data_IF_629480321978
#
_entry.id   IF_629480321978
#
_cell.length_a   1.000
_cell.length_b   1.000
_cell.length_c   1.000
_cell.angle_alpha   90.00
_cell.angle_beta   90.00
_cell.angle_gamma   90.00
#
_symmetry.space_group_name_H-M   'P 1'
#
loop_
_entity.id
_entity.type
_entity.pdbx_description
1 polymer ?
#
# COMPACT_ATOMS: atom_id res chain seq x y z
N UNK A 1 27.06 9.98 -19.22
CA UNK A 1 25.67 8.80 -19.04
C UNK A 1 25.27 8.82 -17.87
N UNK A 2 23.75 9.37 -17.54
CA UNK A 2 23.56 9.73 -16.58
C UNK A 2 22.90 8.42 -15.68
N UNK A 3 23.95 7.99 -14.91
CA UNK A 3 23.53 6.54 -13.70
C UNK A 3 22.71 6.39 -13.24
N UNK A 4 21.95 5.64 -13.40
CA UNK A 4 21.09 4.86 -12.60
C UNK A 4 20.84 5.50 -11.13
N UNK A 5 20.08 6.62 -10.60
CA UNK A 5 20.85 6.82 -9.02
C UNK A 5 19.60 6.05 -7.89
N UNK A 6 19.04 4.99 -8.72
CA UNK A 6 18.31 4.13 -7.95
C UNK A 6 18.99 2.82 -8.36
N UNK A 7 19.41 1.49 -7.44
CA UNK A 7 19.79 0.04 -8.01
C UNK A 7 18.56 -0.55 -7.80
N UNK A 8 17.94 -1.75 -8.70
CA UNK A 8 17.66 -2.98 -8.56
C UNK A 8 17.17 -3.37 -7.24
N UNK A 9 18.10 -3.76 -6.13
CA UNK A 9 18.23 -4.14 -4.65
C UNK A 9 17.44 -2.61 -3.88
N UNK A 10 17.70 -1.33 -4.00
CA UNK A 10 17.25 -0.58 -3.73
C UNK A 10 15.53 -0.30 -3.37
N UNK A 11 15.33 -0.54 -5.53
CA UNK A 11 13.86 -1.20 -5.13
C UNK A 11 12.97 -2.15 -4.93
N UNK A 12 13.60 -3.06 -4.40
CA UNK A 12 13.02 -4.26 -4.32
C UNK A 12 12.86 -4.16 -2.62
N UNK A 13 14.19 -3.67 -2.03
CA UNK A 13 14.09 -3.51 -0.78
C UNK A 13 12.64 -2.33 -0.27
N UNK A 14 12.50 -1.19 -1.00
CA UNK A 14 11.61 0.01 -1.06
C UNK A 14 10.06 -0.98 -1.15
N UNK A 15 9.98 -1.98 -2.02
CA UNK A 15 9.01 -2.49 -2.25
C UNK A 15 8.56 -3.30 -1.12
N UNK A 16 9.63 -4.10 -0.55
CA UNK A 16 8.86 -5.08 0.70
C UNK A 16 8.74 -4.19 2.09
N UNK A 17 9.29 -3.00 2.13
CA UNK A 17 9.10 -1.69 3.28
C UNK A 17 7.60 -1.27 3.08
N UNK A 18 7.20 -1.18 1.52
CA UNK A 18 6.19 -0.60 1.38
C UNK A 18 5.05 -1.24 1.53
N UNK A 19 5.32 -2.81 1.55
CA UNK A 19 4.08 -3.79 1.47
C UNK A 19 4.14 -4.32 3.24
N UNK A 20 4.95 -3.75 3.59
CA UNK A 20 5.33 -4.82 5.20
C UNK A 20 4.07 -3.23 5.86
N UNK A 21 4.64 -1.83 5.55
CA UNK A 21 3.88 -1.18 5.88
C UNK A 21 2.38 -1.04 5.78
N UNK A 22 1.93 -1.19 4.58
CA UNK A 22 0.37 -1.83 4.06
C UNK A 22 -0.22 -2.79 5.21
N UNK A 23 0.62 -3.63 5.29
CA UNK A 23 0.12 -4.67 6.17
C UNK A 23 -0.32 -4.27 7.96
N UNK A 24 0.96 -3.29 8.60
CA UNK A 24 0.62 -2.41 9.56
C UNK A 24 -0.76 -1.61 9.84
N UNK A 25 -0.40 -1.33 8.54
CA UNK A 25 -1.89 0.01 8.18
C UNK A 25 -3.23 -0.69 8.44
N UNK A 26 -3.23 -2.12 7.52
CA UNK A 26 -4.32 -2.65 7.46
C UNK A 26 -5.09 -3.19 9.07
N UNK A 27 -4.21 -3.52 9.68
CA UNK A 27 -4.21 -4.27 10.81
C UNK A 27 -4.40 -2.99 11.91
N UNK A 28 -4.10 -2.10 11.87
CA UNK A 28 -4.21 -0.81 12.32
C UNK A 28 -5.86 -0.36 12.12
N UNK A 29 -6.20 -0.41 11.22
CA UNK A 29 -7.57 0.37 10.36
C UNK A 29 -8.77 -0.60 11.00
N UNK A 30 -8.05 -2.37 11.05
CA UNK A 30 -9.17 -3.16 11.21
C UNK A 30 -9.54 -3.19 12.83
N UNK A 31 -8.37 -2.78 13.33
CA UNK A 31 -8.62 -2.51 14.87
C UNK A 31 -9.21 -1.57 15.82
N UNK A 32 -9.17 -0.69 14.88
CA UNK A 32 -10.03 0.96 14.84
C UNK A 32 -11.48 0.58 14.77
N UNK A 33 -11.63 -0.66 13.57
CA UNK A 33 -12.93 -1.18 12.50
C UNK A 33 -13.47 -1.49 14.33
N UNK A 34 -13.06 -2.53 14.85
CA UNK A 34 -13.41 -3.50 15.56
C UNK A 34 -14.44 -2.64 16.86
N UNK A 35 -13.14 -1.38 17.14
CA UNK A 35 -13.26 -0.15 18.00
C UNK A 35 -14.98 0.65 18.40
N UNK A 36 -15.03 1.04 16.76
CA UNK A 36 -16.19 1.67 16.41
C UNK A 36 -17.28 1.01 16.03
N UNK A 37 -16.99 -0.05 15.25
CA UNK A 37 -18.14 -0.95 14.98
C UNK A 37 -19.86 -1.28 16.03
N UNK A 38 -18.97 -1.40 17.39
CA UNK A 38 -20.27 -1.68 18.22
C UNK A 38 -21.20 -0.17 18.05
N UNK A 39 -20.53 0.64 18.13
CA UNK A 39 -20.69 1.84 18.68
C UNK A 39 -22.16 2.29 17.19
N UNK A 40 -22.30 1.87 16.42
CA UNK A 40 -23.42 1.92 15.29
C UNK A 40 -24.94 1.34 15.88
N UNK A 41 -24.79 0.37 16.50
CA UNK A 41 -26.20 0.04 17.27
C UNK A 41 -26.66 0.98 18.17
N UNK A 42 -25.78 1.99 19.11
CA UNK A 42 -25.99 2.38 20.60
C UNK A 42 -26.30 4.22 19.80
N UNK A 43 -26.52 4.31 18.66
CA UNK A 43 -26.51 5.65 18.24
C UNK A 43 -27.99 5.67 17.60
N UNK A 44 -29.46 6.71 18.08
CA UNK A 44 -30.58 6.43 17.52
C UNK A 44 -31.01 7.81 16.67
N UNK A 45 -31.83 7.62 15.60
CA UNK A 45 -32.18 8.94 14.94
C UNK A 45 -31.22 9.28 14.09
N UNK A 46 -31.63 10.61 13.91
CA UNK A 46 -30.69 11.18 13.20
C UNK A 46 -28.78 11.04 12.81
N UNK A 47 -28.23 10.83 13.98
CA UNK A 47 -26.90 10.90 14.47
C UNK A 47 -26.70 9.08 13.73
N UNK A 48 -27.18 8.67 13.67
CA UNK A 48 -27.09 6.95 13.12
C UNK A 48 -27.27 6.61 11.76
N UNK A 49 -27.68 7.86 11.07
CA UNK A 49 -27.50 7.97 9.26
C UNK A 49 -26.36 9.36 9.21
N UNK A 50 -25.81 9.47 10.35
CA UNK A 50 -24.58 10.45 9.89
C UNK A 50 -23.61 9.38 10.29
N UNK A 51 -23.85 8.73 11.17
CA UNK A 51 -22.73 7.42 11.91
C UNK A 51 -22.15 6.91 10.44
N UNK A 52 -23.02 5.96 9.85
CA UNK A 52 -23.71 5.22 8.62
C UNK A 52 -22.76 5.94 7.43
N UNK A 53 -23.29 7.05 7.36
CA UNK A 53 -22.40 7.95 6.19
C UNK A 53 -20.61 8.00 6.34
N UNK A 54 -20.32 8.13 7.30
CA UNK A 54 -19.00 8.54 7.69
C UNK A 54 -18.43 6.95 7.75
N UNK A 55 -19.06 5.72 8.04
CA UNK A 55 -18.74 4.32 8.39
C UNK A 55 -18.54 4.13 6.99
N UNK A 56 -19.14 4.02 5.77
CA UNK A 56 -19.00 3.82 4.65
C UNK A 56 -18.15 4.53 3.96
N UNK A 57 -17.67 5.78 4.22
CA UNK A 57 -16.60 7.01 3.39
C UNK A 57 -15.12 6.01 4.38
N UNK A 58 -15.30 5.69 5.55
CA UNK A 58 -14.10 5.13 6.06
C UNK A 58 -13.40 3.69 5.53
N UNK A 59 -14.93 2.73 5.03
CA UNK A 59 -14.54 1.82 4.56
C UNK A 59 -13.96 2.25 3.47
N UNK A 60 -14.42 2.88 2.29
CA UNK A 60 -14.19 3.14 1.05
C UNK A 60 -12.75 3.72 0.80
N UNK A 61 -12.40 4.52 1.85
CA UNK A 61 -10.62 4.96 1.94
C UNK A 61 -9.79 3.92 2.12
N UNK A 62 -9.99 3.59 3.64
CA UNK A 62 -9.31 2.16 4.33
C UNK A 62 -8.81 1.23 2.59
N UNK A 63 -10.18 0.50 2.04
CA UNK A 63 -9.91 0.04 0.84
C UNK A 63 -8.79 0.73 -0.23
N UNK A 64 -9.01 1.97 -0.66
CA UNK A 64 -8.47 2.63 -1.28
C UNK A 64 -6.76 3.21 -1.32
N UNK A 65 -6.71 3.25 0.58
CA UNK A 65 -5.36 3.28 0.79
C UNK A 65 -4.52 2.14 0.69
N UNK A 66 -5.08 0.91 1.50
CA UNK A 66 -4.85 -0.29 1.06
C UNK A 66 -3.88 -0.81 -0.35
N UNK A 67 -4.92 -0.43 -1.49
CA UNK A 67 -4.81 -0.71 -2.85
C UNK A 67 -3.87 0.18 -3.18
N UNK A 68 -3.48 1.50 -2.82
CA UNK A 68 -2.64 2.18 -2.87
C UNK A 68 -1.07 1.81 -2.93
N UNK A 69 -0.83 1.61 -1.71
CA UNK A 69 0.04 1.13 -1.12
C UNK A 69 0.76 -0.06 -1.95
N UNK A 70 -0.46 -1.06 -1.95
CA UNK A 70 0.25 -2.47 -2.41
C UNK A 70 0.34 -2.34 -4.09
N UNK A 71 -0.45 -1.21 -5.13
CA UNK A 71 0.32 -1.27 -6.57
C UNK A 71 1.48 -0.03 -6.22
N UNK A 72 1.71 0.61 -5.19
CA UNK A 72 3.09 1.27 -5.21
C UNK A 72 4.03 0.06 -5.33
N UNK A 73 4.15 -0.80 -4.22
CA UNK A 73 4.93 -1.70 -3.67
C UNK A 73 5.26 -2.88 -4.91
N UNK A 74 3.91 -3.06 -5.78
CA UNK A 74 4.00 -3.84 -7.03
C UNK A 74 5.05 -3.28 -8.04
N UNK A 75 4.63 -1.70 -8.04
CA UNK A 75 5.63 -1.09 -9.02
C UNK A 75 6.92 -1.08 -8.79
N UNK A 76 7.64 -0.93 -7.94
CA UNK A 76 8.48 -0.75 -7.52
C UNK A 76 9.46 -2.18 -7.52
N UNK A 77 8.95 -3.77 -7.04
CA UNK A 77 8.99 -4.44 -7.49
C UNK A 77 9.65 -5.16 -9.07
N UNK A 78 8.41 -4.25 -10.01
CA UNK A 78 8.79 -4.62 -11.49
C UNK A 78 9.50 -3.68 -11.84
N UNK A 79 9.59 -2.77 -11.43
CA UNK A 79 10.96 -1.34 -11.51
C UNK A 79 12.03 -2.45 -11.02
N UNK A 80 12.33 -3.02 -9.64
CA UNK A 80 13.35 -3.38 -9.58
C UNK A 80 13.98 -4.62 -10.64
N UNK A 81 13.00 -5.57 -11.13
CA UNK A 81 13.43 -6.57 -11.99
C UNK A 81 13.52 -5.93 -13.29
N UNK A 82 13.01 -5.10 -13.94
CA UNK A 82 13.68 -4.66 -15.26
C UNK A 82 15.04 -3.97 -15.05
N UNK A 83 14.81 -3.20 -14.37
CA UNK A 83 16.50 -2.77 -14.21
C UNK A 83 18.02 -3.49 -13.82
N UNK A 84 17.65 -4.81 -13.02
CA UNK A 84 18.34 -5.72 -13.20
C UNK A 84 18.51 -6.49 -14.55
N UNK A 85 17.42 -6.78 -15.25
CA UNK A 85 17.63 -7.48 -16.34
C UNK A 85 17.97 -6.94 -17.57
N UNK A 86 17.83 -5.52 -17.36
CA UNK A 86 18.95 -4.67 -18.37
C UNK A 86 19.93 -4.02 -17.78
N UNK A 87 20.74 -4.40 -16.61
CA UNK A 87 22.33 -4.01 -16.31
C UNK A 87 23.11 -5.88 -16.82
N UNK A 88 21.96 -6.96 -16.59
CA UNK A 88 22.67 -8.08 -16.98
C UNK A 88 22.62 -8.36 -18.26
N UNK A 89 22.03 -7.86 -19.29
CA UNK A 89 22.19 -7.62 -20.32
C UNK A 89 23.06 -6.90 -21.59
N UNK A 90 23.58 -5.70 -20.93
CA UNK A 90 24.17 -4.56 -20.52
C UNK A 90 26.00 -5.80 -20.25
N UNK A 91 26.09 -6.29 -19.28
CA UNK A 91 27.08 -6.97 -19.04
C UNK A 91 27.82 -8.10 -19.77
N UNK A 92 26.43 -8.84 -20.31
CA UNK A 92 26.61 -9.95 -21.38
C UNK A 92 27.04 -9.50 -22.73
N UNK A 93 26.35 -8.06 -22.77
CA UNK A 93 27.39 -7.76 -24.21
C UNK A 93 28.65 -6.85 -23.74
N UNK A 94 29.36 -6.73 -23.09
CA UNK A 94 30.61 -6.24 -22.80
C UNK A 94 31.65 -8.11 -23.12
N UNK A 95 31.69 -8.88 -22.32
CA UNK A 95 32.13 -10.18 -22.38
C UNK A 95 32.24 -10.82 -23.72
#
# INVERSE_FOLDING_TARGET
MTGFRVTPEQLHSLSGRVRGGAGSIDGELRGLAASVAPLGGDWAGVAQARFQELWAEWQRSAEGLNQALTGIADLLAQAGTAYAGAEEQVARSFG
#
